data_IF_646081529069
#
_entry.id   IF_646081529069
#
_cell.length_a   1.000
_cell.length_b   1.000
_cell.length_c   1.000
_cell.angle_alpha   90.00
_cell.angle_beta   90.00
_cell.angle_gamma   90.00
#
_symmetry.space_group_name_H-M   'P 1'
#
loop_
_entity.id
_entity.type
_entity.pdbx_description
1 polymer ?
#
# COMPACT_ATOMS: atom_id res chain seq x y z
N UNK A 1 -8.33 -21.07 18.63
CA UNK A 1 -8.99 -19.32 18.61
C UNK A 1 -10.50 -19.01 17.63
N UNK A 2 -11.17 -17.86 17.85
CA UNK A 2 -12.13 -18.04 16.59
C UNK A 2 -12.41 -17.46 15.67
N UNK A 3 -11.99 -17.97 14.37
CA UNK A 3 -10.86 -17.21 13.17
C UNK A 3 -11.79 -15.83 12.91
N UNK A 4 -13.42 -15.72 13.52
CA UNK A 4 -14.35 -15.02 12.87
C UNK A 4 -13.94 -13.52 13.86
N UNK A 5 -12.92 -13.88 14.79
CA UNK A 5 -12.10 -12.47 15.75
C UNK A 5 -10.96 -11.73 14.93
N UNK A 6 -10.11 -12.60 13.61
CA UNK A 6 -9.14 -12.08 13.45
C UNK A 6 -10.18 -11.11 12.44
N UNK A 7 -10.81 -11.57 11.78
CA UNK A 7 -11.24 -10.81 10.50
C UNK A 7 -12.36 -9.89 10.93
N UNK A 8 -13.12 -10.30 11.66
CA UNK A 8 -13.78 -8.70 12.01
C UNK A 8 -12.69 -7.77 12.86
N UNK A 9 -11.44 -8.23 13.51
CA UNK A 9 -10.84 -7.00 14.03
C UNK A 9 -10.34 -6.83 12.87
N UNK A 10 -9.89 -7.39 11.86
CA UNK A 10 -8.96 -6.82 10.82
C UNK A 10 -9.88 -5.47 9.79
N UNK A 11 -10.95 -6.09 9.96
CA UNK A 11 -12.03 -5.20 9.31
C UNK A 11 -12.25 -3.90 9.97
N UNK A 12 -12.70 -3.66 11.24
CA UNK A 12 -12.94 -2.90 12.16
C UNK A 12 -11.59 -1.97 12.10
N UNK A 13 -10.41 -2.27 12.24
CA UNK A 13 -9.19 -1.67 12.56
C UNK A 13 -9.14 -1.06 11.10
N UNK A 14 -9.00 -1.97 10.03
CA UNK A 14 -8.84 -1.24 8.25
C UNK A 14 -10.25 0.00 8.55
N UNK A 15 -10.98 -0.29 8.70
CA UNK A 15 -12.19 0.91 8.70
C UNK A 15 -11.91 2.18 9.62
N UNK A 16 -10.96 1.97 10.68
CA UNK A 16 -10.42 3.59 11.45
C UNK A 16 -9.34 4.05 11.09
N UNK A 17 -8.53 3.19 10.41
CA UNK A 17 -7.37 3.74 9.76
C UNK A 17 -8.14 4.40 8.40
N UNK A 18 -8.79 3.87 7.19
CA UNK A 18 -9.29 5.01 5.82
C UNK A 18 -10.84 4.00 5.96
N UNK A 19 -11.99 5.23 5.58
CA UNK A 19 -12.85 4.69 5.36
C UNK A 19 -12.60 3.53 4.04
N UNK A 20 -11.92 3.68 2.85
CA UNK A 20 -11.52 3.42 2.12
C UNK A 20 -11.06 1.56 1.69
N UNK A 21 -10.38 1.74 3.10
CA UNK A 21 -10.19 0.33 3.54
C UNK A 21 -11.43 -0.84 4.73
N UNK A 22 -12.67 -0.86 3.41
CA UNK A 22 -13.51 -1.63 3.60
C UNK A 22 -13.45 -3.55 3.12
N UNK A 23 -13.40 -4.18 4.47
CA UNK A 23 -13.14 -5.29 4.13
C UNK A 23 -14.01 -6.27 4.12
N UNK A 24 -14.34 -7.39 3.56
CA UNK A 24 -15.47 -8.65 3.33
C UNK A 24 -14.43 -9.88 3.42
N UNK A 25 -15.43 -10.64 3.58
CA UNK A 25 -15.33 -11.93 3.07
C UNK A 25 -16.38 -12.78 2.39
N UNK A 26 -16.19 -12.94 1.01
CA UNK A 26 -17.20 -13.62 0.33
C UNK A 26 -16.43 -14.28 -0.75
N UNK A 27 -17.15 -15.57 -0.60
CA UNK A 27 -16.67 -16.32 -2.03
C UNK A 27 -17.12 -15.89 -3.23
N UNK A 28 -18.14 -15.15 -3.24
CA UNK A 28 -18.53 -14.61 -5.07
C UNK A 28 -18.52 -13.49 -5.05
N UNK A 29 -17.67 -12.74 -5.69
CA UNK A 29 -17.54 -11.18 -6.14
C UNK A 29 -18.98 -10.57 -6.75
N UNK A 30 -18.93 -9.48 -6.27
CA UNK A 30 -20.50 -8.84 -6.57
C UNK A 30 -20.46 -8.92 -8.31
N UNK A 31 -21.43 -9.24 -8.99
CA UNK A 31 -21.17 -9.66 -10.71
C UNK A 31 -21.13 -8.20 -11.48
N UNK A 32 -21.81 -6.84 -10.57
CA UNK A 32 -22.01 -5.46 -11.14
C UNK A 32 -19.78 -4.81 -10.36
N UNK A 33 -19.70 -5.62 -10.10
CA UNK A 33 -18.60 -4.81 -9.53
C UNK A 33 -16.96 -5.72 -10.12
N UNK A 34 -16.08 -4.80 -10.65
CA UNK A 34 -15.27 -4.84 -10.93
C UNK A 34 -14.05 -5.22 -9.99
N UNK A 35 -12.96 -5.94 -10.36
CA UNK A 35 -12.33 -6.65 -8.86
C UNK A 35 -10.56 -6.63 -9.92
N UNK A 36 -9.79 -6.28 -9.14
CA UNK A 36 -8.56 -6.59 -9.12
C UNK A 36 -8.10 -7.95 -8.39
N UNK A 37 -7.79 -8.80 -9.27
CA UNK A 37 -7.25 -10.11 -8.59
C UNK A 37 -6.12 -10.56 -9.33
N UNK A 38 -5.30 -11.96 -8.50
CA UNK A 38 -4.39 -12.42 -9.22
C UNK A 38 -4.52 -13.64 -10.10
N UNK A 39 -6.16 -13.92 -10.27
CA UNK A 39 -6.33 -15.62 -10.67
C UNK A 39 -6.80 -15.04 -11.63
N UNK A 40 -6.97 -13.73 -12.57
CA UNK A 40 -7.52 -13.61 -13.95
C UNK A 40 -6.72 -12.48 -14.06
N UNK A 41 -6.63 -12.47 -15.53
CA UNK A 41 -6.18 -10.75 -16.24
C UNK A 41 -7.17 -9.54 -15.74
N UNK A 42 -6.60 -8.45 -15.06
CA UNK A 42 -6.80 -6.81 -14.86
C UNK A 42 -6.39 -5.95 -15.44
N UNK A 43 -5.51 -6.56 -16.62
CA UNK A 43 -4.80 -5.26 -17.71
C UNK A 43 -5.70 -4.27 -18.08
N UNK A 44 -7.27 -4.20 -18.68
CA UNK A 44 -7.92 -3.87 -19.20
C UNK A 44 -8.77 -2.89 -18.11
N UNK A 45 -8.67 -3.61 -16.65
CA UNK A 45 -9.32 -2.85 -15.55
C UNK A 45 -8.62 -1.42 -14.98
N UNK A 46 -6.91 -1.91 -15.24
CA UNK A 46 -6.29 -1.26 -14.40
C UNK A 46 -5.92 -0.31 -15.35
N UNK A 47 -5.91 -0.60 -16.87
CA UNK A 47 -5.67 0.71 -18.21
C UNK A 47 -6.68 1.46 -17.97
N UNK A 48 -8.22 1.19 -17.74
CA UNK A 48 -9.31 2.20 -17.80
C UNK A 48 -9.41 3.14 -16.59
N UNK A 49 -8.82 2.50 -15.30
CA UNK A 49 -8.10 3.47 -14.27
C UNK A 49 -7.09 4.69 -14.75
N UNK A 50 -5.94 4.01 -15.41
CA UNK A 50 -5.32 5.33 -16.17
C UNK A 50 -5.73 6.19 -16.99
N UNK A 51 -6.77 5.51 -17.60
CA UNK A 51 -7.35 6.31 -18.49
C UNK A 51 -8.75 7.42 -17.99
N UNK A 52 -8.78 6.89 -16.83
CA UNK A 52 -10.00 7.74 -16.27
C UNK A 52 -9.16 8.77 -15.50
N UNK A 53 -8.10 8.50 -15.02
CA UNK A 53 -7.01 9.38 -14.39
C UNK A 53 -6.88 10.34 -15.30
N UNK A 54 -6.41 10.33 -17.04
CA UNK A 54 -6.27 10.92 -17.76
C UNK A 54 -7.34 11.77 -18.42
N UNK A 55 -8.32 11.80 -17.98
CA UNK A 55 -9.42 12.58 -18.49
C UNK A 55 -9.84 13.27 -17.32
N UNK A 56 -9.56 12.72 -16.29
CA UNK A 56 -9.77 13.73 -14.86
C UNK A 56 -8.50 15.05 -14.77
N UNK A 57 -7.18 14.69 -15.53
CA UNK A 57 -6.46 15.18 -14.58
C UNK A 57 -5.85 15.29 -16.39
N UNK A 58 -5.69 15.97 -17.36
CA UNK A 58 -5.09 15.96 -18.55
C UNK A 58 -4.20 17.05 -18.39
N UNK A 59 -4.12 17.64 -17.58
CA UNK A 59 -3.16 18.55 -17.37
C UNK A 59 -1.61 18.05 -16.26
N UNK A 60 -1.98 17.66 -15.70
CA UNK A 60 -1.12 16.46 -14.74
C UNK A 60 0.09 15.44 -15.34
N UNK A 61 -0.35 15.27 -16.64
CA UNK A 61 0.15 14.27 -18.21
C UNK A 61 0.82 13.09 -17.64
N UNK A 62 1.10 11.69 -18.63
CA UNK A 62 1.14 11.08 -18.42
C UNK A 62 2.03 9.99 -16.82
N UNK A 63 2.96 11.10 -16.53
CA UNK A 63 4.01 10.40 -15.63
C UNK A 63 2.78 10.93 -14.32
N UNK A 64 2.09 11.73 -14.04
CA UNK A 64 0.68 11.52 -12.83
C UNK A 64 0.28 10.37 -12.88
N UNK A 65 -0.41 10.45 -14.27
CA UNK A 65 -1.57 9.59 -14.07
C UNK A 65 -1.17 7.99 -13.78
N UNK A 66 0.20 7.73 -14.66
CA UNK A 66 1.09 6.43 -14.09
C UNK A 66 1.29 6.13 -12.75
N UNK A 67 2.14 6.99 -12.26
CA UNK A 67 2.49 6.99 -10.75
C UNK A 67 1.32 6.95 -9.94
N UNK A 68 -0.30 7.52 -10.09
CA UNK A 68 -1.33 7.36 -9.33
C UNK A 68 -2.11 5.80 -9.60
N UNK A 69 -1.89 5.11 -10.42
CA UNK A 69 -2.48 4.03 -10.82
C UNK A 69 -1.70 3.31 -10.00
N UNK A 70 -0.29 3.35 -10.20
CA UNK A 70 0.27 2.42 -9.68
C UNK A 70 0.44 2.18 -8.27
N UNK A 71 0.34 3.36 -7.51
CA UNK A 71 0.02 3.54 -6.01
C UNK A 71 -1.69 3.82 -5.62
N UNK A 72 -2.68 3.66 -6.32
CA UNK A 72 -4.02 2.76 -6.24
C UNK A 72 -3.52 1.44 -5.95
N UNK A 73 -2.43 0.50 -7.12
CA UNK A 73 -3.19 -0.75 -6.92
C UNK A 73 -1.80 -1.01 -5.47
N UNK A 74 -0.99 -0.43 -5.16
CA UNK A 74 -0.50 -1.15 -3.72
C UNK A 74 -0.56 -0.37 -2.57
N UNK A 75 -1.48 0.35 -2.41
CA UNK A 75 -1.61 0.96 -0.85
C UNK A 75 -2.62 0.14 -0.44
N UNK A 76 -3.86 -0.40 -0.98
CA UNK A 76 -4.44 -1.47 -0.20
C UNK A 76 -3.96 -3.06 0.69
N UNK A 77 -3.59 -3.24 -0.27
CA UNK A 77 -2.31 -4.80 0.16
C UNK A 77 -1.23 -4.31 0.98
N UNK A 78 -0.55 -3.11 1.20
CA UNK A 78 0.33 -2.52 2.27
C UNK A 78 -0.49 -2.40 3.70
N UNK A 79 -1.42 -1.18 3.47
CA UNK A 79 -1.94 -1.14 4.48
C UNK A 79 -2.61 -2.24 5.08
N UNK A 80 -3.34 -3.20 4.66
CA UNK A 80 -4.15 -4.39 4.99
C UNK A 80 -2.87 -5.26 5.66
N UNK A 81 -1.92 -5.63 5.14
CA UNK A 81 -0.08 -6.23 5.47
C UNK A 81 -0.14 -5.38 7.15
N UNK A 82 -0.08 -4.22 7.34
CA UNK A 82 0.37 -3.57 8.71
C UNK A 82 -0.49 -3.84 9.62
N UNK A 83 -1.94 -3.75 8.68
CA UNK A 83 -2.85 -3.57 10.02
C UNK A 83 -2.95 -5.20 10.89
N UNK A 84 -3.03 -6.09 9.83
CA UNK A 84 -3.09 -7.88 10.05
C UNK A 84 -2.12 -8.21 11.21
N UNK A 85 -0.86 -7.45 11.20
CA UNK A 85 0.16 -8.07 11.65
C UNK A 85 0.49 -7.31 13.16
N UNK A 86 0.14 -5.87 12.90
CA UNK A 86 0.66 -4.99 14.08
C UNK A 86 -0.47 -4.92 14.90
N UNK A 87 -2.08 -5.17 14.46
CA UNK A 87 -2.93 -4.76 15.45
C UNK A 87 -3.43 -6.11 15.72
N UNK A 88 -3.71 -7.18 14.68
CA UNK A 88 -4.54 -8.32 14.95
C UNK A 88 -3.49 -9.76 15.19
N UNK A 89 -2.38 -9.40 15.03
CA UNK A 89 -0.98 -10.34 15.32
C UNK A 89 -1.50 -12.22 14.66
N UNK A 90 -1.55 -11.24 13.14
CA UNK A 90 -1.91 -12.63 11.92
C UNK A 90 -1.70 -11.99 10.62
N UNK A 91 -1.73 -12.63 9.31
CA UNK A 91 -1.71 -12.71 8.38
C UNK A 91 -2.51 -13.42 7.62
N UNK A 92 -3.09 -12.61 6.68
CA UNK A 92 -4.35 -13.65 5.74
C UNK A 92 -2.93 -13.69 3.90
N UNK A 93 -3.43 -14.17 3.40
CA UNK A 93 -2.93 -14.71 2.32
C UNK A 93 -3.35 -13.31 1.22
N UNK A 94 -2.67 -12.27 1.73
CA UNK A 94 -2.45 -11.07 0.74
C UNK A 94 -2.66 -11.10 -0.82
N UNK A 95 -2.28 -12.21 -1.54
CA UNK A 95 -1.91 -12.46 -2.90
C UNK A 95 -3.74 -13.11 -3.30
N UNK A 96 -4.29 -13.48 -2.20
CA UNK A 96 -5.75 -13.76 -2.59
C UNK A 96 -6.67 -12.86 -2.40
N UNK A 97 -6.30 -11.97 -2.01
CA UNK A 97 -6.77 -10.44 -1.79
C UNK A 97 -7.18 -9.79 -3.29
N UNK A 98 -8.70 -9.55 -3.27
CA UNK A 98 -9.28 -8.79 -4.06
C UNK A 98 -9.56 -7.45 -3.76
N UNK A 99 -8.96 -6.36 -5.07
CA UNK A 99 -9.41 -4.97 -4.95
C UNK A 99 -10.52 -4.38 -5.67
N UNK A 100 -11.21 -3.49 -5.10
CA UNK A 100 -12.35 -3.08 -6.06
C UNK A 100 -12.16 -1.95 -6.92
N UNK A 101 -12.36 -2.16 -7.81
CA UNK A 101 -11.90 -0.91 -8.98
C UNK A 101 -12.95 -0.10 -9.11
N UNK A 102 -13.10 1.08 -8.88
CA UNK A 102 -14.51 1.97 -9.30
C UNK A 102 -13.68 3.51 -10.18
N UNK A 103 -14.20 4.21 -11.28
CA UNK A 103 -13.53 5.46 -11.66
C UNK A 103 -12.32 6.60 -10.79
N UNK A 104 -11.47 6.15 -10.99
CA UNK A 104 -9.61 6.80 -10.70
C UNK A 104 -9.63 6.30 -9.37
N UNK A 105 -10.17 5.20 -8.55
CA UNK A 105 -10.04 5.08 -7.14
C UNK A 105 -9.75 3.78 -7.01
N UNK A 106 -9.04 3.09 -6.53
CA UNK A 106 -9.56 1.66 -5.56
C UNK A 106 -9.74 1.78 -4.55
N UNK A 107 -11.12 1.26 -4.07
CA UNK A 107 -11.46 1.06 -2.23
C UNK A 107 -12.42 0.07 -2.42
N UNK A 108 -12.33 -0.62 -1.03
CA UNK A 108 -12.68 -1.95 -0.44
C UNK A 108 -12.01 -3.08 -1.16
N UNK A 109 -12.08 -4.12 0.33
CA UNK A 109 -10.61 -5.26 -0.45
C UNK A 109 -12.05 -6.82 -0.26
N UNK A 110 -11.62 -7.85 -0.52
CA UNK A 110 -12.17 -8.60 -0.20
C UNK A 110 -11.44 -9.89 -0.44
N UNK A 111 -11.87 -11.29 0.56
CA UNK A 111 -11.05 -12.36 1.27
C UNK A 111 -11.65 -13.46 0.39
N UNK A 112 -11.40 -14.57 -0.08
CA UNK A 112 -12.56 -15.41 -0.28
C UNK A 112 -13.35 -16.37 0.98
N UNK A 113 -12.19 -16.71 2.11
CA UNK A 113 -12.36 -17.56 3.18
C UNK A 113 -11.78 -16.31 4.35
N UNK A 114 -12.17 -17.26 5.32
CA UNK A 114 -11.35 -17.02 6.75
C UNK A 114 -9.55 -17.27 6.99
N UNK A 115 -8.63 -17.91 6.14
CA UNK A 115 -7.92 -18.61 6.21
C UNK A 115 -6.61 -17.35 6.36
N UNK A 116 -6.18 -17.63 7.54
CA UNK A 116 -4.94 -16.58 7.74
C UNK A 116 -3.92 -17.67 8.77
N UNK A 117 -2.65 -16.84 8.81
CA UNK A 117 -1.69 -17.31 9.74
C UNK A 117 -1.16 -16.67 10.40
N UNK A 118 -0.73 -16.87 11.98
CA UNK A 118 -0.06 -16.57 13.16
C UNK A 118 1.39 -16.92 13.29
N UNK A 119 2.23 -16.52 13.91
CA UNK A 119 3.32 -16.72 14.51
C UNK A 119 3.99 -15.26 15.04
N UNK A 120 5.23 -14.90 14.86
CA UNK A 120 6.36 -13.77 15.32
C UNK A 120 5.96 -13.03 14.41
N UNK A 121 6.19 -11.23 14.85
CA UNK A 121 5.83 -10.66 13.93
C UNK A 121 7.04 -10.71 12.47
N UNK A 122 8.11 -10.95 13.01
CA UNK A 122 9.40 -11.36 12.35
C UNK A 122 9.27 -11.87 11.01
N UNK A 123 8.28 -13.33 11.80
CA UNK A 123 8.10 -14.29 10.07
C UNK A 123 6.77 -13.97 9.65
N UNK A 124 5.83 -13.01 10.38
CA UNK A 124 4.60 -12.16 9.38
C UNK A 124 5.60 -11.52 8.52
N UNK A 125 6.00 -10.32 9.06
CA UNK A 125 6.69 -9.76 7.88
C UNK A 125 7.09 -10.32 6.70
N UNK A 126 8.36 -11.07 7.17
CA UNK A 126 8.92 -12.22 5.84
C UNK A 126 7.69 -12.52 4.87
N UNK A 127 6.71 -13.02 5.27
CA UNK A 127 5.73 -13.90 4.51
C UNK A 127 5.04 -12.49 3.89
N UNK A 128 4.36 -11.45 4.27
CA UNK A 128 3.65 -10.47 3.98
C UNK A 128 4.90 -10.19 2.78
N UNK A 129 6.06 -9.18 3.29
CA UNK A 129 6.78 -9.17 2.24
C UNK A 129 6.86 -9.94 1.30
N UNK A 130 6.86 -11.30 0.59
CA UNK A 130 6.83 -12.05 -0.67
C UNK A 130 5.62 -12.19 -1.18
N UNK A 131 4.82 -12.05 -0.63
CA UNK A 131 3.08 -12.14 -0.74
C UNK A 131 3.26 -10.64 -1.75
N UNK A 132 3.51 -9.79 -1.27
CA UNK A 132 3.46 -8.46 -1.58
C UNK A 132 4.03 -7.74 -2.49
N UNK A 133 5.28 -8.78 -2.99
CA UNK A 133 6.04 -8.70 -3.95
C UNK A 133 5.72 -9.46 -5.29
N UNK A 134 4.54 -10.56 -4.37
CA UNK A 134 4.24 -11.38 -6.12
C UNK A 134 2.82 -10.67 -6.65
N UNK A 135 2.15 -10.43 -5.44
CA UNK A 135 1.26 -9.16 -6.21
C UNK A 135 1.75 -8.03 -6.73
N UNK A 136 2.74 -7.39 -6.60
CA UNK A 136 3.07 -6.29 -7.25
C UNK A 136 4.12 -6.56 -8.40
N UNK A 137 4.88 -7.44 -8.58
CA UNK A 137 5.25 -8.08 -9.95
C UNK A 137 3.73 -8.23 -10.71
N UNK A 138 2.91 -9.14 -9.83
CA UNK A 138 2.05 -9.44 -11.50
C UNK A 138 0.92 -8.06 -11.68
N UNK A 139 0.84 -6.99 -11.13
CA UNK A 139 0.11 -6.16 -11.77
C UNK A 139 1.53 -4.96 -12.03
N UNK A 140 2.70 -4.81 -12.30
CA UNK A 140 3.53 -4.44 -12.98
C UNK A 140 3.33 -5.24 -14.40
N UNK A 141 3.24 -6.57 -14.22
CA UNK A 141 3.38 -6.99 -15.60
C UNK A 141 1.82 -6.80 -16.40
N UNK A 142 0.85 -6.96 -15.70
CA UNK A 142 -0.68 -6.45 -16.17
C UNK A 142 -0.61 -4.82 -16.60
N UNK A 143 0.57 -4.17 -16.77
CA UNK A 143 0.27 -2.68 -16.52
C UNK A 143 1.49 -2.44 -17.69
N UNK A 144 2.88 -3.29 -17.81
CA UNK A 144 3.63 -3.63 -19.11
C UNK A 144 3.18 -3.75 -20.25
N UNK A 145 2.06 -4.80 -20.21
CA UNK A 145 1.61 -4.94 -21.39
C UNK A 145 0.92 -3.95 -22.08
N UNK A 146 0.63 -2.62 -21.81
CA UNK A 146 -0.04 -1.13 -22.63
C UNK A 146 1.05 -0.09 -21.95
N UNK A 147 1.74 -0.19 -21.51
CA UNK A 147 2.69 1.13 -20.77
C UNK A 147 4.05 0.48 -20.42
N UNK A 148 5.02 1.10 -20.69
CA UNK A 148 5.95 0.68 -20.26
C UNK A 148 6.27 1.42 -18.38
N UNK A 149 6.45 0.24 -17.60
CA UNK A 149 6.17 0.58 -16.04
C UNK A 149 7.67 -0.17 -15.56
N UNK A 150 8.52 0.58 -15.00
CA UNK A 150 10.20 0.00 -14.58
C UNK A 150 10.09 0.03 -13.22
N UNK A 151 10.78 -1.62 -13.65
CA UNK A 151 10.99 -1.77 -11.42
C UNK A 151 11.70 -1.01 -10.84
N UNK A 152 12.69 -0.19 -11.41
CA UNK A 152 13.28 0.76 -10.44
C UNK A 152 12.65 1.94 -10.01
N UNK A 153 11.19 2.28 -10.77
CA UNK A 153 10.32 3.52 -10.42
C UNK A 153 9.27 2.77 -9.42
N UNK A 154 8.79 1.44 -9.43
CA UNK A 154 7.73 1.09 -8.80
C UNK A 154 8.69 1.25 -7.60
N UNK A 155 9.74 0.50 -7.04
CA UNK A 155 10.07 0.30 -6.62
C UNK A 155 10.47 1.26 -4.97
N UNK A 156 10.80 2.25 -5.49
CA UNK A 156 10.70 3.37 -4.59
C UNK A 156 9.32 3.89 -4.54
N UNK A 157 7.82 3.66 -5.36
CA UNK A 157 7.10 4.32 -4.68
C UNK A 157 7.05 2.71 -3.90
N UNK A 158 6.78 1.79 -3.79
CA UNK A 158 6.73 0.87 -2.47
C UNK A 158 7.35 1.03 -1.42
N UNK A 159 8.48 1.38 -2.09
CA UNK A 159 9.30 2.06 -0.62
C UNK A 159 9.24 2.77 0.58
N UNK A 160 8.42 3.91 -0.32
CA UNK A 160 7.92 4.92 0.03
C UNK A 160 6.37 4.74 1.00
N UNK A 161 5.74 4.06 0.06
CA UNK A 161 4.57 3.04 0.97
C UNK A 161 4.44 2.69 2.49
N UNK A 162 5.66 1.69 2.18
CA UNK A 162 5.89 1.21 3.23
C UNK A 162 6.56 1.89 4.45
N UNK A 163 7.33 2.92 4.42
CA UNK A 163 7.89 3.71 5.49
C UNK A 163 6.86 4.86 5.67
N UNK A 164 6.03 5.17 4.83
CA UNK A 164 4.39 6.06 5.51
C UNK A 164 3.40 4.83 6.08
N UNK A 165 3.45 3.76 6.29
CA UNK A 165 3.10 3.18 7.13
C UNK A 165 3.92 3.05 8.14
N UNK A 166 5.31 2.56 8.63
CA UNK A 166 5.54 2.74 9.35
C UNK A 166 5.85 4.31 10.03
N UNK A 167 5.41 5.12 10.16
CA UNK A 167 5.04 6.54 10.05
C UNK A 167 3.43 6.76 11.30
N UNK A 168 2.77 6.25 10.52
CA UNK A 168 1.30 5.69 11.06
C UNK A 168 1.39 4.52 11.84
N UNK A 169 2.10 3.52 11.74
CA UNK A 169 2.22 3.02 13.38
C UNK A 169 2.74 3.56 14.24
N UNK A 170 3.80 4.35 13.76
CA UNK A 170 4.44 5.26 15.21
C UNK A 170 3.44 6.33 16.06
N UNK A 171 2.14 6.91 15.16
CA UNK A 171 1.42 7.68 15.77
C UNK A 171 -0.03 6.58 16.29
N UNK A 172 -0.17 5.11 16.11
CA UNK A 172 -0.97 4.64 16.58
C UNK A 172 -0.19 3.98 17.86
N UNK A 173 1.16 3.61 17.93
CA UNK A 173 1.85 3.44 19.03
C UNK A 173 3.00 4.10 20.04
N UNK A 174 2.65 5.07 20.22
CA UNK A 174 3.79 6.10 20.73
C UNK A 174 4.49 5.24 21.63
N UNK A 175 4.12 4.21 22.20
CA UNK A 175 4.69 3.76 23.02
C UNK A 175 6.02 2.76 22.62
N UNK A 176 6.25 2.57 21.66
CA UNK A 176 7.34 1.84 20.60
C UNK A 176 8.27 2.99 20.56
N UNK A 177 9.66 2.46 21.56
CA UNK A 177 10.88 3.30 21.11
C UNK A 177 11.20 3.39 19.77
N UNK A 178 11.94 4.40 19.30
CA UNK A 178 12.43 4.59 17.62
C UNK A 178 13.42 3.39 17.24
N UNK A 179 13.92 2.92 18.44
CA UNK A 179 15.24 1.99 17.25
C UNK A 179 13.99 0.75 17.39
N UNK A 180 13.34 0.16 18.10
CA UNK A 180 12.28 -0.60 17.79
C UNK A 180 11.12 -0.48 16.14
N UNK A 181 10.72 0.42 15.83
CA UNK A 181 9.89 1.25 14.77
C UNK A 181 11.38 1.04 14.01
N UNK A 182 12.68 1.59 13.91
CA UNK A 182 13.66 1.68 12.92
C UNK A 182 13.78 0.46 12.37
N UNK A 183 14.21 -0.82 13.37
CA UNK A 183 14.12 -2.10 13.25
C UNK A 183 13.19 -2.72 11.95
N UNK A 184 12.30 -2.60 12.50
CA UNK A 184 10.80 -3.16 11.77
C UNK A 184 10.59 -2.44 10.30
N UNK A 185 11.12 -1.19 9.73
CA UNK A 185 11.37 -0.69 8.58
C UNK A 185 12.27 -1.21 8.07
N UNK A 186 13.35 -1.42 8.54
CA UNK A 186 14.28 -2.41 7.69
C UNK A 186 14.01 -3.74 7.53
N UNK A 187 13.30 -3.96 8.51
CA UNK A 187 12.96 -5.73 8.01
C UNK A 187 11.72 -5.76 6.95
N UNK A 188 10.62 -4.55 6.79
CA UNK A 188 9.87 -4.47 5.97
C UNK A 188 10.90 -4.48 4.18
N UNK A 189 11.50 -3.26 4.62
CA UNK A 189 12.48 -3.15 3.43
C UNK A 189 13.23 -4.26 2.76
N UNK A 190 13.60 -4.87 3.79
CA UNK A 190 14.37 -6.81 3.29
C UNK A 190 13.32 -7.44 3.13
N UNK A 191 12.20 -7.45 3.93
CA UNK A 191 11.20 -8.54 2.54
C UNK A 191 10.64 -8.69 1.97
N UNK A 192 10.61 -7.16 1.22
CA UNK A 192 10.08 -6.92 0.32
C UNK A 192 11.42 -6.70 -1.00
N UNK A 193 12.85 -7.40 -0.37
CA UNK A 193 13.69 -6.65 -1.30
C UNK A 193 14.07 -5.62 -2.12
N UNK A 194 13.71 -4.53 -0.84
CA UNK A 194 14.01 -2.95 -1.66
C UNK A 194 14.89 -2.92 -0.42
N UNK A 195 16.04 -1.50 -1.24
CA UNK A 195 16.90 -1.00 -0.47
C UNK A 195 16.90 -0.85 0.85
N UNK A 196 17.81 -1.48 1.77
CA UNK A 196 17.70 -1.28 2.88
C UNK A 196 18.00 0.52 3.71
N UNK A 197 19.13 1.28 2.31
CA UNK A 197 19.41 2.59 2.63
C UNK A 197 18.56 3.22 2.79
N UNK A 198 16.86 3.07 2.00
CA UNK A 198 16.07 4.05 2.37
C UNK A 198 15.21 4.35 3.71
N UNK A 199 16.00 3.70 4.94
CA UNK A 199 15.34 3.86 5.93
C UNK A 199 16.57 5.11 6.43
N UNK A 200 16.98 5.39 6.00
CA UNK A 200 17.67 7.06 6.30
C UNK A 200 16.78 8.26 5.50
N UNK A 201 15.60 8.05 4.81
CA UNK A 201 14.36 8.59 4.78
C UNK A 201 13.52 8.77 6.02
N UNK A 202 13.53 8.22 7.24
CA UNK A 202 12.72 8.14 8.26
C UNK A 202 13.63 9.35 9.38
N UNK A 203 13.05 9.53 10.00
CA UNK A 203 13.30 10.72 11.05
C UNK A 203 12.69 10.57 12.31
N UNK A 204 13.19 10.45 13.53
CA UNK A 204 12.55 10.75 14.84
C UNK A 204 11.96 11.79 15.11
N UNK A 205 10.39 12.61 15.67
CA UNK A 205 10.52 14.01 16.00
C UNK A 205 10.07 13.87 17.42
N UNK A 206 11.20 13.95 18.17
CA UNK A 206 10.55 14.24 19.78
C UNK A 206 9.75 14.65 20.32
N UNK A 207 9.11 16.05 19.75
CA UNK A 207 8.18 16.74 19.92
C UNK A 207 6.54 15.79 19.96
N UNK A 208 6.54 15.19 18.89
CA UNK A 208 5.37 14.14 18.65
C UNK A 208 5.11 13.19 18.60
N UNK A 209 6.39 12.67 19.21
CA UNK A 209 6.90 10.92 19.46
C UNK A 209 6.75 10.38 18.61
N UNK A 210 6.70 10.43 16.77
CA UNK A 210 6.42 9.82 16.06
C UNK A 210 7.58 10.35 15.14
N UNK A 211 7.63 8.84 13.86
CA UNK A 211 8.16 9.14 12.85
C UNK A 211 8.01 9.92 11.86
N UNK A 212 8.91 10.56 11.21
CA UNK A 212 8.72 11.79 9.79
C UNK A 212 9.45 11.12 8.88
N UNK A 213 8.49 11.24 7.73
CA UNK A 213 9.22 10.66 6.48
C UNK A 213 9.56 11.89 5.34
N UNK A 214 10.28 11.38 4.96
CA UNK A 214 10.81 12.42 3.41
C UNK A 214 10.60 11.31 2.60
N UNK A 215 9.87 11.11 1.29
CA UNK A 215 10.00 10.38 0.34
C UNK A 215 11.05 10.55 -0.43
N UNK A 216 11.31 9.35 -1.23
CA UNK A 216 12.15 9.42 -2.26
C UNK A 216 11.56 10.01 -3.60
N UNK A 217 9.96 9.47 -4.02
CA UNK A 217 9.16 9.70 -4.70
C UNK A 217 8.63 10.89 -4.47
N UNK A 218 8.29 11.79 -5.87
CA UNK A 218 7.17 12.48 -5.73
C UNK A 218 5.93 12.08 -6.55
N UNK A 219 4.39 12.14 -5.90
CA UNK A 219 3.26 11.62 -6.27
C UNK A 219 2.70 12.48 -7.13
N UNK A 220 3.58 13.44 -7.53
CA UNK A 220 3.16 14.56 -8.59
C UNK A 220 2.05 14.97 -8.70
N UNK A 221 1.10 15.08 -7.51
CA UNK A 221 -0.30 15.58 -7.19
C UNK A 221 0.12 17.06 -7.64
N UNK A 222 1.21 17.58 -7.03
CA UNK A 222 0.63 19.28 -7.72
C UNK A 222 0.83 19.62 -9.03
N UNK A 223 0.74 18.23 -10.40
CA UNK A 223 0.49 19.13 -11.14
C UNK A 223 -0.72 19.03 -11.86
N UNK A 224 -1.83 18.44 -10.98
CA UNK A 224 -2.83 19.27 -10.91
C UNK A 224 -3.38 20.16 -10.79
N UNK A 225 -4.51 20.97 -11.16
CA UNK A 225 -5.21 22.11 -10.84
C UNK A 225 -5.00 22.55 -9.34
N UNK A 226 -5.79 22.11 -8.90
CA UNK A 226 -5.67 22.24 -7.28
C UNK A 226 -4.59 21.28 -6.19
N UNK A 227 -3.64 20.68 -7.34
CA UNK A 227 -2.53 19.84 -6.38
C UNK A 227 -1.64 20.88 -5.80
N UNK A 228 -1.19 20.51 -4.37
CA UNK A 228 0.19 21.16 -3.78
C UNK A 228 1.25 19.83 -3.53
N UNK A 229 2.56 20.33 -3.41
CA UNK A 229 3.31 19.81 -3.16
C UNK A 229 2.76 18.95 -1.59
N UNK A 230 2.58 17.74 -1.36
CA UNK A 230 2.87 16.79 -0.10
C UNK A 230 3.94 17.22 1.18
N UNK A 231 4.10 17.86 2.28
CA UNK A 231 4.90 17.87 3.16
C UNK A 231 6.38 16.86 3.00
N UNK A 232 5.90 15.87 2.78
CA UNK A 232 6.87 14.31 2.55
C UNK A 232 7.45 14.68 1.55
N UNK A 233 7.14 15.16 0.37
CA UNK A 233 7.74 15.37 -0.55
C UNK A 233 8.90 15.59 -1.23
N UNK A 234 9.99 14.87 -2.26
CA UNK A 234 11.24 15.16 -2.14
C UNK A 234 11.46 16.50 -3.17
N UNK A 235 10.43 16.79 -3.67
CA UNK A 235 10.57 17.92 -4.32
C UNK A 235 9.64 19.74 -3.48
N UNK A 236 9.45 19.31 -2.33
CA UNK A 236 8.97 20.19 -1.49
C UNK A 236 10.51 21.20 -0.81
N UNK A 237 10.48 22.32 -0.90
CA UNK A 237 11.58 23.22 -0.48
C UNK A 237 12.43 22.95 0.81
N UNK A 238 11.72 22.79 1.74
CA UNK A 238 11.99 22.35 2.69
C UNK A 238 12.53 21.12 3.05
N UNK A 239 12.71 20.12 2.05
CA UNK A 239 13.05 19.16 1.87
C UNK A 239 14.23 18.79 1.13
N UNK A 240 15.31 19.75 1.03
CA UNK A 240 16.16 19.78 0.16
C UNK A 240 17.67 19.78 0.82
#
# INVERSE_FOLDING_TARGET
>A
MNDHSFFDHLFEYSKQVSPYLDGQISTSPCPDQHWITLEESCANDIQSLYHSLSIQHPEAGAAYWLTRTWTLLCWQPIYVAFISIYACRGLPKLSAMRQRIQPQFIAGFQFADATHQHGEIEHLVEQAGKELCTLFHYYREEMNSWTRIRPGFTNHLVADGILACMVRLSEYTPDLGYDYLRSQAQLWLRACGLPEKLINTLSYCEQTQSLKLIRTSCCLIYKCHDGQLCEDCPRHPDNK
#
